data_IF_690753912030
#
_entry.id   IF_690753912030
#
_cell.length_a   1.000
_cell.length_b   1.000
_cell.length_c   1.000
_cell.angle_alpha   90.00
_cell.angle_beta   90.00
_cell.angle_gamma   90.00
#
_symmetry.space_group_name_H-M   'P 1'
#
loop_
_entity.id
_entity.type
_entity.pdbx_description
1 polymer ?
#
# COMPACT_ATOMS: atom_id res chain seq x y z
N UNK A 1 9.00 -11.36 18.90
CA UNK A 1 8.71 -11.13 20.08
C UNK A 1 7.66 -12.42 20.31
N UNK A 2 7.27 -12.56 21.80
CA UNK A 2 6.16 -13.69 22.16
C UNK A 2 5.34 -12.39 22.21
N UNK A 3 5.51 -11.40 23.25
CA UNK A 3 4.02 -10.32 22.95
C UNK A 3 3.29 -10.23 21.99
N UNK A 4 4.34 -10.10 20.77
CA UNK A 4 3.69 -9.74 18.97
C UNK A 4 2.77 -10.98 19.01
N UNK A 5 3.08 -12.09 19.46
CA UNK A 5 2.58 -13.31 18.95
C UNK A 5 1.17 -13.59 19.65
N UNK A 6 1.29 -12.84 21.18
CA UNK A 6 0.72 -12.65 22.06
C UNK A 6 -0.54 -12.06 21.47
N UNK A 7 -0.65 -10.74 21.02
CA UNK A 7 -1.81 -10.31 20.30
C UNK A 7 -2.33 -11.08 19.34
N UNK A 8 -1.83 -11.64 18.64
CA UNK A 8 -2.86 -12.61 17.79
C UNK A 8 -3.92 -13.41 18.80
N UNK A 9 -3.37 -13.97 20.05
CA UNK A 9 -4.02 -14.86 20.25
C UNK A 9 -5.03 -13.80 21.33
N UNK A 10 -5.18 -12.79 21.42
CA UNK A 10 -6.19 -11.62 22.01
C UNK A 10 -5.52 -12.01 23.54
N UNK A 11 -4.40 -12.15 24.25
CA UNK A 11 -4.02 -12.01 24.93
C UNK A 11 -2.85 -10.60 25.41
N UNK A 12 -4.09 -9.65 26.23
CA UNK A 12 -3.69 -8.45 25.80
C UNK A 12 -2.53 -8.21 27.26
N UNK A 13 -3.14 -8.98 28.35
CA UNK A 13 -3.12 -8.23 29.61
C UNK A 13 -1.29 -8.77 29.82
N UNK A 14 -1.21 -9.98 29.29
CA UNK A 14 -0.08 -11.16 29.12
C UNK A 14 1.14 -10.02 28.23
N UNK A 15 0.62 -10.18 27.25
CA UNK A 15 1.62 -9.31 26.46
C UNK A 15 2.12 -7.66 27.20
N UNK A 16 1.58 -7.10 27.68
CA UNK A 16 1.48 -5.74 28.39
C UNK A 16 2.59 -5.71 29.23
N UNK A 17 2.12 -6.88 29.92
CA UNK A 17 3.40 -7.32 31.04
C UNK A 17 4.41 -7.55 30.29
N UNK A 18 4.65 -8.54 29.47
CA UNK A 18 6.08 -8.94 28.84
C UNK A 18 6.45 -7.47 28.18
N UNK A 19 5.43 -6.81 27.66
CA UNK A 19 6.47 -5.25 27.30
C UNK A 19 6.77 -4.64 28.13
N UNK A 20 6.21 -4.92 29.40
CA UNK A 20 6.74 -3.79 30.55
C UNK A 20 7.81 -4.34 31.14
N UNK A 21 8.22 -5.58 31.63
CA UNK A 21 9.09 -6.65 32.21
C UNK A 21 10.20 -6.08 30.75
N UNK A 22 10.26 -6.13 29.46
CA UNK A 22 11.09 -6.15 28.65
C UNK A 22 11.56 -4.79 28.96
N UNK A 23 10.74 -3.79 28.88
CA UNK A 23 11.39 -2.44 29.28
C UNK A 23 11.91 -2.32 30.38
N UNK A 24 11.32 -2.64 31.16
CA UNK A 24 12.29 -2.61 32.73
C UNK A 24 13.55 -3.42 32.61
N UNK A 25 13.90 -4.33 31.90
CA UNK A 25 15.03 -5.03 32.21
C UNK A 25 16.12 -4.31 30.95
N UNK A 26 16.25 -4.03 29.58
CA UNK A 26 16.69 -3.15 28.65
C UNK A 26 16.10 -2.20 28.17
N UNK A 27 15.86 -1.29 28.65
CA UNK A 27 14.98 0.44 27.72
C UNK A 27 15.28 0.67 26.85
N UNK A 28 16.88 0.41 26.37
CA UNK A 28 17.12 1.16 25.21
C UNK A 28 17.95 0.28 24.55
N UNK A 29 17.67 -1.21 24.43
CA UNK A 29 17.63 -2.07 23.73
C UNK A 29 17.00 -1.72 22.01
N UNK A 30 17.89 -1.35 21.02
CA UNK A 30 17.17 -1.54 19.88
C UNK A 30 15.69 -2.56 19.41
N UNK A 31 15.80 -3.75 19.73
CA UNK A 31 14.91 -5.14 19.63
C UNK A 31 13.86 -4.54 20.67
N UNK A 32 13.70 -4.28 21.89
CA UNK A 32 13.00 -3.90 22.68
C UNK A 32 12.30 -2.82 22.58
N UNK A 33 12.55 -1.54 22.20
CA UNK A 33 11.84 -0.50 21.57
C UNK A 33 11.55 -0.98 20.51
N UNK A 34 11.88 -1.45 19.25
CA UNK A 34 11.20 -1.80 18.33
C UNK A 34 9.99 -2.54 18.34
N UNK A 35 10.24 -3.66 19.69
CA UNK A 35 8.66 -4.58 19.63
C UNK A 35 7.96 -4.30 20.39
N UNK A 36 8.13 -3.42 21.76
CA UNK A 36 7.18 -2.51 22.30
C UNK A 36 6.40 -1.57 21.84
N UNK A 37 7.33 -0.67 21.05
CA UNK A 37 6.88 0.61 20.08
C UNK A 37 5.65 0.03 18.99
N UNK A 38 6.07 -0.61 18.14
CA UNK A 38 4.83 -1.87 17.53
C UNK A 38 3.94 -2.64 17.92
N UNK A 39 4.27 -3.14 19.27
CA UNK A 39 2.77 -3.55 20.16
C UNK A 39 2.08 -2.12 20.27
N UNK A 40 2.35 -1.40 20.96
CA UNK A 40 1.17 -0.38 21.36
C UNK A 40 1.12 0.24 20.24
N UNK A 41 1.71 0.66 19.22
CA UNK A 41 1.59 1.49 17.89
C UNK A 41 0.05 0.04 17.09
N UNK A 42 0.00 -1.05 17.49
CA UNK A 42 -1.21 -2.36 17.09
C UNK A 42 -1.74 -1.94 18.10
N UNK A 43 -1.82 -1.75 18.91
CA UNK A 43 -2.95 -1.26 20.23
C UNK A 43 -3.45 -0.24 20.04
N UNK A 44 -3.05 0.80 19.00
CA UNK A 44 -3.40 2.29 19.19
C UNK A 44 -3.27 3.39 20.03
N UNK A 45 -2.40 2.69 21.06
CA UNK A 45 -1.62 3.57 21.86
C UNK A 45 -0.70 4.52 21.28
N UNK A 46 -0.68 5.51 20.46
CA UNK A 46 -0.02 6.35 19.62
C UNK A 46 0.97 7.41 20.27
N UNK A 47 0.33 7.80 21.18
CA UNK A 47 1.40 8.78 22.59
C UNK A 47 2.57 7.83 23.08
N UNK A 48 1.92 6.58 23.28
CA UNK A 48 3.12 5.77 24.07
C UNK A 48 4.17 4.81 23.18
N UNK A 49 3.52 5.16 22.28
CA UNK A 49 4.18 4.38 20.85
C UNK A 49 5.85 5.38 20.55
N UNK A 50 5.45 6.38 20.70
CA UNK A 50 6.14 7.67 19.80
C UNK A 50 7.10 8.24 20.92
N UNK A 51 6.88 7.90 22.18
CA UNK A 51 7.54 8.22 23.34
C UNK A 51 8.74 7.20 23.50
N UNK A 52 8.47 5.87 22.96
CA UNK A 52 9.60 4.52 23.00
C UNK A 52 9.96 4.84 22.07
N UNK A 53 9.58 4.67 20.75
CA UNK A 53 10.51 4.93 19.82
C UNK A 53 11.37 6.44 19.47
N UNK A 54 10.86 7.52 19.85
CA UNK A 54 11.91 8.65 20.40
C UNK A 54 13.01 7.99 20.75
N UNK A 55 13.17 6.93 21.98
CA UNK A 55 14.43 6.68 22.76
C UNK A 55 15.23 5.97 21.76
N UNK A 56 14.56 5.53 20.61
CA UNK A 56 15.54 4.82 19.20
C UNK A 56 16.47 5.85 18.69
N UNK A 57 16.06 6.69 18.83
CA UNK A 57 16.40 8.12 17.89
C UNK A 57 18.15 8.14 18.64
N UNK A 58 18.59 7.74 19.89
CA UNK A 58 19.50 7.70 20.08
C UNK A 58 21.19 6.95 19.58
N UNK A 59 20.22 6.16 18.69
CA UNK A 59 21.42 5.35 17.97
C UNK A 59 21.32 5.49 16.43
N UNK A 60 22.16 6.06 16.07
CA UNK A 60 22.66 6.27 15.04
C UNK A 60 22.25 5.23 13.99
N UNK A 61 22.71 4.22 14.17
CA UNK A 61 22.88 3.03 13.13
C UNK A 61 21.39 1.99 12.66
N UNK A 62 20.37 3.01 13.37
CA UNK A 62 18.90 2.96 13.46
C UNK A 62 17.97 3.65 13.03
N UNK A 63 18.68 4.72 13.37
CA UNK A 63 18.08 6.28 12.63
C UNK A 63 16.93 6.32 11.72
N UNK A 64 17.12 5.56 10.39
CA UNK A 64 16.42 5.40 9.81
C UNK A 64 15.13 4.51 9.69
N UNK A 65 15.14 3.83 10.36
CA UNK A 65 14.33 2.52 11.01
C UNK A 65 13.42 3.36 11.71
N UNK A 66 14.15 3.77 12.76
CA UNK A 66 12.94 4.51 14.14
C UNK A 66 12.39 5.77 13.73
N UNK A 67 12.81 6.45 12.80
CA UNK A 67 12.55 7.37 12.16
C UNK A 67 10.90 6.97 11.14
N UNK A 68 11.22 6.18 10.52
CA UNK A 68 10.02 5.40 9.79
C UNK A 68 8.85 4.87 10.86
N UNK A 69 9.70 4.16 11.74
CA UNK A 69 8.65 3.98 12.63
C UNK A 69 7.84 5.30 13.77
N UNK A 70 8.23 6.73 13.87
CA UNK A 70 7.85 7.58 14.36
C UNK A 70 6.91 8.04 12.80
N UNK A 71 7.32 7.84 11.98
CA UNK A 71 6.54 8.15 10.63
C UNK A 71 4.80 7.79 10.82
N UNK A 72 5.23 6.27 10.94
CA UNK A 72 3.89 5.43 11.04
C UNK A 72 2.90 6.01 11.73
N UNK A 73 3.44 6.15 13.46
CA UNK A 73 2.58 6.86 14.56
C UNK A 73 2.26 8.22 14.27
N UNK A 74 2.64 9.15 13.94
CA UNK A 74 1.97 10.53 13.03
C UNK A 74 0.94 10.57 12.37
N UNK A 75 1.42 9.02 11.28
CA UNK A 75 0.55 8.77 10.05
C UNK A 75 -1.16 8.52 10.67
N UNK A 76 -1.16 7.63 11.40
CA UNK A 76 -1.87 7.10 12.47
C UNK A 76 -2.79 8.37 13.25
N UNK A 77 -1.66 9.22 13.20
CA UNK A 77 -2.22 10.28 14.34
C UNK A 77 -3.27 11.07 13.48
N UNK A 78 -2.69 11.19 12.27
CA UNK A 78 -3.82 12.12 11.19
C UNK A 78 -5.02 11.52 10.94
N UNK A 79 -4.58 10.47 10.82
CA UNK A 79 -5.85 9.21 10.21
C UNK A 79 -6.51 9.17 10.78
N UNK A 80 -6.69 9.09 12.45
CA UNK A 80 -7.31 8.60 13.35
C UNK A 80 -8.11 10.39 13.61
N UNK A 81 -7.04 11.90 13.01
CA UNK A 81 -8.46 12.81 13.30
C UNK A 81 -8.42 13.11 11.72
N UNK A 82 -8.84 13.06 10.99
CA UNK A 82 -9.31 12.73 9.89
C UNK A 82 -10.62 11.92 9.82
N UNK A 83 -10.73 10.43 10.55
CA UNK A 83 -12.02 9.95 11.14
C UNK A 83 -13.00 10.40 12.26
N UNK A 84 -12.13 11.70 12.67
CA UNK A 84 -13.20 12.34 13.31
C UNK A 84 -14.98 13.36 12.57
N UNK A 85 -14.64 12.87 11.36
CA UNK A 85 -15.11 13.67 10.53
C UNK A 85 -15.82 15.07 10.77
N UNK A 86 -17.11 15.24 11.11
CA UNK A 86 -16.99 16.88 11.06
C UNK A 86 -16.68 17.40 12.47
N UNK A 87 -16.11 16.89 13.06
CA UNK A 87 -15.21 17.19 14.00
C UNK A 87 -14.21 17.57 14.27
N UNK A 88 -12.81 17.02 13.01
CA UNK A 88 -11.90 17.13 12.61
C UNK A 88 -10.93 18.66 12.95
N UNK A 89 -9.92 18.22 13.41
CA UNK A 89 -9.22 19.66 13.40
C UNK A 89 -7.82 19.50 12.28
N UNK A 90 -8.55 20.08 11.65
CA UNK A 90 -7.48 20.58 9.82
C UNK A 90 -6.34 20.79 10.65
N UNK A 91 -5.90 21.42 11.72
CA UNK A 91 -4.37 22.38 11.93
C UNK A 91 -4.28 21.19 12.60
N UNK A 92 -4.25 20.22 13.81
CA UNK A 92 -3.84 18.99 14.34
C UNK A 92 -3.45 18.26 13.24
N UNK A 93 -4.34 17.97 12.43
CA UNK A 93 -4.03 16.79 10.55
C UNK A 93 -3.17 17.22 10.58
N UNK A 94 -2.94 19.14 9.72
CA UNK A 94 -1.70 19.73 8.89
C UNK A 94 -0.44 19.31 10.17
N UNK A 95 -0.55 19.12 11.45
CA UNK A 95 0.54 19.19 12.20
C UNK A 95 1.10 17.44 12.24
N UNK A 96 0.26 16.68 12.19
CA UNK A 96 0.48 15.31 12.30
C UNK A 96 0.93 14.74 10.82
N UNK A 97 0.86 15.40 10.17
CA UNK A 97 1.36 15.56 8.70
C UNK A 97 2.79 15.64 8.09
N UNK A 98 3.13 17.14 8.94
CA UNK A 98 4.30 17.79 8.92
C UNK A 98 5.18 16.80 9.56
N UNK A 99 4.79 16.26 10.92
CA UNK A 99 5.61 15.26 11.78
C UNK A 99 6.00 14.29 11.17
N UNK A 100 4.86 13.61 10.02
CA UNK A 100 5.03 12.59 9.12
C UNK A 100 6.38 13.20 8.19
N UNK A 101 6.35 13.76 7.57
CA UNK A 101 7.01 14.09 6.50
C UNK A 101 8.35 14.57 6.81
N UNK A 102 8.66 14.75 8.42
CA UNK A 102 9.54 15.03 8.69
C UNK A 102 10.79 14.02 8.78
N UNK A 103 9.71 12.71 9.63
CA UNK A 103 10.63 11.83 10.10
C UNK A 103 11.01 11.33 8.97
N UNK A 104 9.97 11.12 7.87
CA UNK A 104 10.46 10.30 6.62
C UNK A 104 11.22 11.23 5.76
N UNK A 105 11.44 12.54 5.75
CA UNK A 105 12.56 12.91 5.30
C UNK A 105 14.00 12.28 5.94
N UNK A 106 14.00 12.50 7.10
CA UNK A 106 15.40 12.27 7.68
C UNK A 106 15.25 10.39 7.70
N UNK A 107 14.38 10.09 7.57
CA UNK A 107 14.87 7.95 7.27
C UNK A 107 15.14 7.61 6.00
N UNK A 108 14.69 8.67 4.93
CA UNK A 108 14.97 8.74 3.34
C UNK A 108 16.65 9.46 3.12
N UNK A 109 16.52 10.57 3.84
CA UNK A 109 18.25 11.11 3.91
C UNK A 109 18.85 10.36 4.41
N UNK A 110 19.12 9.72 5.45
CA UNK A 110 20.17 8.68 6.12
C UNK A 110 20.11 7.09 5.61
N UNK A 111 18.84 6.65 4.74
CA UNK A 111 19.16 5.70 3.49
C UNK A 111 18.16 6.23 2.37
N UNK A 112 18.66 6.37 1.74
CA UNK A 112 17.98 6.45 0.30
C UNK A 112 17.35 5.43 -0.28
N UNK A 113 17.83 3.84 0.08
CA UNK A 113 17.34 2.92 -0.40
C UNK A 113 16.28 2.97 0.17
N UNK A 114 15.43 3.19 1.54
CA UNK A 114 14.18 2.82 2.26
C UNK A 114 13.03 3.18 0.91
N UNK A 115 12.90 2.19 0.20
CA UNK A 115 11.59 2.65 -1.09
C UNK A 115 10.42 2.60 -0.29
N UNK A 116 10.25 1.88 1.31
CA UNK A 116 9.18 2.07 1.28
C UNK A 116 8.57 3.42 2.29
N UNK A 117 9.92 3.73 2.93
CA UNK A 117 9.39 5.14 3.09
C UNK A 117 9.43 6.11 2.02
N UNK A 118 10.38 6.09 1.17
CA UNK A 118 10.26 7.29 0.15
C UNK A 118 8.80 7.15 -0.49
N UNK A 119 8.02 5.73 -0.98
CA UNK A 119 6.68 5.92 -1.55
C UNK A 119 5.60 6.46 -0.48
N UNK A 120 5.48 6.08 0.80
CA UNK A 120 4.56 6.89 1.76
C UNK A 120 5.09 8.48 1.98
N UNK A 121 6.26 8.98 1.42
CA UNK A 121 6.86 10.28 1.50
C UNK A 121 5.90 10.78 0.32
N UNK A 122 6.13 9.81 -0.98
CA UNK A 122 5.43 10.73 -2.31
C UNK A 122 3.96 11.35 -2.01
N UNK A 123 3.14 9.93 -1.22
CA UNK A 123 1.91 10.14 -0.81
C UNK A 123 1.81 11.60 -0.07
N UNK A 124 2.41 11.51 0.89
CA UNK A 124 2.11 12.89 1.90
C UNK A 124 2.12 14.46 0.83
N UNK A 125 3.41 14.10 0.14
CA UNK A 125 3.50 15.13 -0.95
C UNK A 125 2.44 15.42 -1.25
N UNK A 126 2.00 14.56 -2.21
CA UNK A 126 0.61 14.75 -2.78
C UNK A 126 -0.34 15.20 -2.06
N UNK A 127 -0.54 14.69 -0.75
CA UNK A 127 -1.56 15.59 -0.06
C UNK A 127 -1.74 16.95 0.59
N UNK A 128 -0.08 17.59 0.24
CA UNK A 128 0.31 18.85 0.49
C UNK A 128 0.33 19.61 -0.65
N UNK A 129 -0.07 19.12 -1.60
CA UNK A 129 -0.15 19.46 -2.96
C UNK A 129 0.86 20.01 -3.58
N UNK A 130 1.97 19.30 -2.91
CA UNK A 130 3.42 18.99 -4.14
C UNK A 130 3.56 18.21 -5.13
N UNK A 131 3.13 18.24 -6.36
CA UNK A 131 2.70 17.30 -6.83
C UNK A 131 4.20 16.91 -7.55
N UNK A 132 5.03 17.64 -7.83
CA UNK A 132 5.96 17.69 -8.68
C UNK A 132 6.95 16.57 -7.59
N UNK A 133 7.32 16.98 -6.31
CA UNK A 133 8.02 16.46 -5.41
C UNK A 133 7.85 14.70 -5.19
N UNK A 134 6.33 14.68 -5.14
CA UNK A 134 5.53 13.51 -5.48
C UNK A 134 5.55 12.64 -6.53
N UNK A 135 5.57 13.16 -7.83
CA UNK A 135 5.97 12.78 -8.86
C UNK A 135 7.42 12.19 -9.06
N UNK A 136 8.49 13.27 -8.65
CA UNK A 136 9.67 12.65 -8.20
C UNK A 136 10.26 11.91 -7.64
N UNK A 137 9.61 11.32 -6.31
CA UNK A 137 9.39 10.70 -5.41
C UNK A 137 9.32 9.25 -5.98
N UNK A 138 8.11 9.09 -6.43
CA UNK A 138 7.47 7.87 -7.15
C UNK A 138 8.07 7.16 -8.18
N UNK A 139 9.11 7.98 -9.10
CA UNK A 139 9.38 7.69 -9.84
C UNK A 139 10.99 7.25 -9.46
N UNK A 140 11.80 7.87 -8.25
CA UNK A 140 12.83 7.36 -8.06
C UNK A 140 12.50 5.63 -7.33
N UNK A 141 11.28 6.01 -6.64
CA UNK A 141 10.87 4.19 -6.29
C UNK A 141 11.12 3.46 -7.58
N UNK A 142 10.04 3.80 -8.89
CA UNK A 142 10.62 2.94 -9.65
C UNK A 142 11.76 2.44 -10.05
N UNK A 143 12.99 3.09 -10.01
CA UNK A 143 14.34 2.82 -10.43
C UNK A 143 14.95 2.22 -9.14
N UNK A 144 14.45 1.82 -8.55
CA UNK A 144 14.80 1.14 -7.40
C UNK A 144 13.93 -0.49 -7.51
N UNK A 145 13.11 -0.31 -8.26
CA UNK A 145 12.32 -1.73 -8.19
C UNK A 145 13.05 -3.18 -8.52
N UNK A 146 13.89 -2.67 -9.82
CA UNK A 146 14.75 -3.94 -10.14
C UNK A 146 15.73 -4.68 -9.35
N UNK A 147 16.14 -3.72 -8.32
CA UNK A 147 16.80 -3.93 -7.23
C UNK A 147 16.19 -5.02 -5.50
N UNK A 148 14.77 -4.54 -6.28
CA UNK A 148 13.99 -5.03 -4.58
C UNK A 148 13.58 -6.81 -4.97
N UNK A 149 14.21 -7.24 -3.75
CA UNK A 149 13.48 -8.56 -3.94
C UNK A 149 12.08 -9.36 -2.93
N UNK A 150 11.99 -8.01 -2.85
CA UNK A 150 11.20 -8.18 -1.59
C UNK A 150 9.79 -7.85 -2.51
N UNK A 151 8.57 -8.36 -3.14
CA UNK A 151 7.85 -8.59 -3.73
C UNK A 151 6.86 -7.83 -3.52
N UNK A 152 6.22 -7.51 -1.78
CA UNK A 152 5.07 -6.77 -1.00
C UNK A 152 5.55 -5.57 -1.42
N UNK A 153 6.85 -4.93 -1.57
CA UNK A 153 6.91 -3.32 -1.39
C UNK A 153 6.39 -2.93 -2.82
N UNK A 154 7.15 -3.80 -3.92
CA UNK A 154 7.05 -3.15 -5.19
C UNK A 154 5.25 -3.18 -5.65
N UNK A 155 4.63 -4.07 -5.14
CA UNK A 155 2.91 -4.05 -5.11
C UNK A 155 2.64 -2.40 -4.23
N UNK A 156 3.10 -2.48 -2.86
CA UNK A 156 3.05 -1.29 -2.65
C UNK A 156 3.28 0.30 -2.75
N UNK A 157 4.21 0.05 -3.65
CA UNK A 157 4.37 1.43 -4.53
C UNK A 157 3.91 1.42 -5.73
N UNK A 158 3.60 0.06 -6.50
CA UNK A 158 2.33 0.60 -7.93
C UNK A 158 0.56 0.76 -7.32
N UNK A 159 0.75 0.39 -5.90
CA UNK A 159 -0.87 0.96 -5.50
C UNK A 159 -0.88 2.24 -4.87
N UNK A 160 0.34 2.89 -4.29
CA UNK A 160 0.85 3.61 -3.63
C UNK A 160 0.78 5.30 -5.29
N UNK A 161 1.79 4.57 -5.94
CA UNK A 161 1.36 5.52 -7.59
C UNK A 161 0.31 5.79 -7.91
N UNK A 162 -0.43 4.17 -7.89
CA UNK A 162 -2.18 4.27 -8.69
C UNK A 162 -2.73 5.44 -8.26
N UNK A 163 -2.59 5.31 -6.99
CA UNK A 163 -3.47 6.14 -6.12
C UNK A 163 -3.29 7.83 -6.49
N UNK A 164 -1.68 8.38 -6.31
CA UNK A 164 -1.35 9.45 -6.82
C UNK A 164 -1.64 9.68 -8.22
N UNK A 165 -1.84 9.36 -8.86
CA UNK A 165 -2.35 9.89 -10.58
C UNK A 165 -3.83 9.69 -10.28
N UNK A 166 -5.00 8.73 -9.96
CA UNK A 166 -6.22 8.80 -9.49
C UNK A 166 -6.98 9.74 -8.61
N UNK A 167 -6.01 9.96 -7.56
CA UNK A 167 -6.49 11.36 -6.88
C UNK A 167 -6.22 12.44 -6.80
N UNK A 168 -4.82 12.52 -7.33
CA UNK A 168 -4.39 13.84 -7.08
C UNK A 168 -3.99 14.64 -8.58
N UNK A 169 -3.65 13.72 -9.68
CA UNK A 169 -3.32 14.31 -10.98
C UNK A 169 -4.37 13.60 -11.81
N UNK A 170 -5.42 13.31 -11.67
CA UNK A 170 -6.62 12.83 -12.29
C UNK A 170 -6.03 12.11 -13.78
N UNK A 171 -4.88 11.42 -13.45
CA UNK A 171 -4.22 11.14 -14.85
C UNK A 171 -4.98 9.07 -15.00
N UNK A 172 -5.50 8.89 -15.35
CA UNK A 172 -6.69 7.84 -15.31
C UNK A 172 -5.84 6.71 -16.23
N UNK A 173 -5.25 6.76 -17.43
CA UNK A 173 -4.37 6.22 -17.77
C UNK A 173 -3.45 5.58 -17.00
N UNK A 174 -2.23 6.00 -16.57
CA UNK A 174 -1.33 6.15 -15.73
C UNK A 174 -1.90 5.51 -14.26
N UNK A 175 -2.85 5.87 -13.48
CA UNK A 175 -3.27 4.93 -12.73
C UNK A 175 -3.69 3.51 -12.98
N UNK A 176 -4.33 3.29 -14.43
CA UNK A 176 -4.48 1.96 -14.58
C UNK A 176 -3.80 1.36 -14.85
N UNK A 177 -2.20 1.89 -15.15
CA UNK A 177 -1.07 1.39 -15.94
C UNK A 177 -0.31 1.00 -14.47
N UNK A 178 -0.13 1.25 -13.21
CA UNK A 178 0.59 0.71 -11.98
C UNK A 178 -0.58 -0.06 -10.86
N UNK A 179 -2.04 0.21 -11.26
CA UNK A 179 -2.58 -1.21 -10.89
C UNK A 179 -2.60 -2.47 -11.31
N UNK A 180 -2.54 -2.52 -12.86
CA UNK A 180 -2.36 -3.72 -13.55
C UNK A 180 -1.06 -4.31 -12.75
N UNK A 181 0.16 -3.32 -12.88
CA UNK A 181 1.54 -3.62 -12.29
C UNK A 181 1.39 -4.06 -10.95
N UNK A 182 0.76 -3.90 -10.46
CA UNK A 182 0.62 -3.81 -8.87
C UNK A 182 -0.43 -5.70 -8.93
N UNK A 183 -1.55 -5.89 -9.94
CA UNK A 183 -2.24 -7.00 -10.16
C UNK A 183 -1.36 -8.00 -10.81
N UNK A 184 -0.25 -8.40 -10.88
CA UNK A 184 0.33 -9.28 -11.94
C UNK A 184 1.33 -9.50 -10.88
N UNK A 185 1.20 -9.00 -9.77
CA UNK A 185 2.30 -9.37 -8.48
C UNK A 185 1.35 -10.23 -7.67
N UNK A 186 1.43 -11.62 -7.78
CA UNK A 186 0.62 -12.89 -7.12
C UNK A 186 0.44 -12.62 -5.87
N UNK A 187 0.46 -11.68 -4.97
CA UNK A 187 0.26 -11.43 -3.58
C UNK A 187 -0.80 -11.00 -3.21
N UNK A 188 -1.90 -11.70 -2.91
CA UNK A 188 -3.37 -11.83 -2.87
C UNK A 188 -3.53 -11.16 -1.59
N UNK A 189 -2.59 -9.98 -1.08
CA UNK A 189 -3.11 -9.00 0.27
C UNK A 189 -3.41 -7.43 0.33
N UNK A 190 -3.17 -7.10 1.07
CA UNK A 190 -4.28 -5.98 1.42
C UNK A 190 -4.67 -5.02 0.03
N UNK A 191 -2.62 -4.68 -0.35
CA UNK A 191 -2.09 -3.32 -1.36
C UNK A 191 -2.62 -4.12 -2.75
N UNK A 192 -2.75 -5.66 -2.98
CA UNK A 192 -3.42 -6.36 -4.06
C UNK A 192 -4.89 -6.01 -4.57
N UNK A 193 -5.31 -6.50 -3.17
CA UNK A 193 -7.51 -6.28 -3.05
C UNK A 193 -7.57 -4.50 -3.52
N UNK A 194 -6.44 -3.73 -3.23
CA UNK A 194 -6.98 -1.99 -3.15
C UNK A 194 -6.29 -1.98 -4.84
N UNK A 195 -5.56 -2.40 -5.51
CA UNK A 195 -5.07 -2.55 -7.12
C UNK A 195 -6.36 -2.74 -7.81
N UNK A 196 -7.16 -4.25 -7.80
CA UNK A 196 -7.91 -4.82 -7.81
C UNK A 196 -9.56 -3.97 -8.11
N UNK A 197 -10.06 -3.81 -6.78
CA UNK A 197 -10.98 -2.75 -6.53
C UNK A 197 -10.94 -1.83 -7.49
N UNK A 198 -10.02 -0.60 -7.06
CA UNK A 198 -9.72 0.50 -8.03
C UNK A 198 -9.75 -0.03 -9.55
N UNK A 199 -9.20 -0.86 -10.18
CA UNK A 199 -9.44 -1.54 -11.80
C UNK A 199 -11.19 -1.57 -12.38
N UNK A 200 -11.55 -2.45 -10.84
CA UNK A 200 -12.76 -2.78 -10.85
C UNK A 200 -13.94 -1.46 -10.94
N UNK A 201 -13.85 -0.38 -10.37
CA UNK A 201 -14.31 0.85 -9.66
C UNK A 201 -14.13 2.02 -10.78
N UNK A 202 -12.78 1.93 -11.67
CA UNK A 202 -12.38 2.49 -13.03
C UNK A 202 -13.66 1.79 -14.16
N UNK A 203 -13.65 0.78 -14.01
CA UNK A 203 -13.62 0.06 -14.95
C UNK A 203 -15.61 0.20 -15.16
N UNK A 204 -16.60 0.10 -13.70
CA UNK A 204 -17.88 -0.13 -13.81
C UNK A 204 -18.58 1.55 -14.30
N UNK A 205 -17.48 2.14 -13.79
CA UNK A 205 -17.87 3.86 -13.78
C UNK A 205 -17.70 4.30 -15.63
N UNK A 206 -16.40 3.68 -16.31
CA UNK A 206 -16.47 4.21 -17.64
C UNK A 206 -17.48 2.99 -18.42
N UNK A 207 -18.22 1.63 -18.04
CA UNK A 207 -18.97 1.08 -18.43
C UNK A 207 -20.80 1.97 -18.39
N UNK A 208 -20.88 2.20 -17.33
CA UNK A 208 -21.90 3.01 -16.76
C UNK A 208 -22.23 4.15 -18.23
N UNK A 209 -20.91 4.74 -18.24
CA UNK A 209 -21.54 5.93 -19.42
C UNK A 209 -21.47 5.19 -21.04
N UNK A 210 -20.31 4.03 -20.99
CA UNK A 210 -20.03 3.28 -21.98
C UNK A 210 -20.04 1.86 -22.07
N UNK A 211 -21.75 1.54 -22.59
CA UNK A 211 -21.62 0.10 -22.31
C UNK A 211 -20.82 -0.57 -23.15
N UNK A 212 -20.40 -0.06 -24.49
CA UNK A 212 -19.27 -0.74 -25.44
C UNK A 212 -17.93 0.03 -25.35
N UNK A 213 -17.46 -0.01 -23.76
CA UNK A 213 -15.77 0.17 -24.07
C UNK A 213 -15.09 -0.69 -23.32
N UNK A 214 -14.69 -1.68 -24.48
CA UNK A 214 -13.92 -2.42 -24.55
C UNK A 214 -12.47 -2.40 -23.89
N UNK A 215 -12.14 -1.56 -23.58
CA UNK A 215 -11.06 -1.67 -22.44
C UNK A 215 -11.49 -1.74 -21.34
N UNK A 216 -12.43 -1.40 -20.53
CA UNK A 216 -13.27 -1.38 -19.51
C UNK A 216 -13.80 -2.79 -19.20
N UNK A 217 -13.66 -3.37 -19.87
CA UNK A 217 -14.47 -4.71 -20.38
C UNK A 217 -12.71 -5.55 -20.28
N UNK A 218 -12.51 -5.32 -20.74
CA UNK A 218 -10.55 -6.13 -20.50
C UNK A 218 -10.25 -5.52 -19.10
N UNK A 219 -10.58 -4.90 -18.62
CA UNK A 219 -10.15 -4.65 -17.20
C UNK A 219 -10.18 -5.30 -16.08
N UNK A 220 -12.01 -5.37 -16.27
CA UNK A 220 -12.68 -6.69 -15.78
C UNK A 220 -12.18 -8.38 -15.85
N UNK A 221 -11.94 -8.35 -17.48
CA UNK A 221 -11.57 -9.64 -17.09
C UNK A 221 -9.82 -9.89 -16.86
N UNK A 222 -8.90 -8.74 -16.61
CA UNK A 222 -7.67 -9.02 -16.12
C UNK A 222 -8.08 -9.17 -14.62
N UNK A 223 -9.01 -8.54 -13.88
CA UNK A 223 -8.82 -8.50 -12.65
C UNK A 223 -9.95 -10.02 -12.36
N UNK A 224 -10.68 -10.62 -12.90
CA UNK A 224 -11.10 -11.36 -12.84
C UNK A 224 -10.35 -12.59 -12.87
N UNK A 225 -9.77 -12.72 -13.80
CA UNK A 225 -8.48 -13.92 -14.19
C UNK A 225 -7.82 -13.94 -12.36
N UNK A 226 -7.22 -12.81 -12.56
CA UNK A 226 -6.08 -12.57 -11.32
C UNK A 226 -6.69 -13.00 -10.09
N UNK A 227 -8.12 -12.87 -9.92
CA UNK A 227 -8.96 -13.69 -8.70
C UNK A 227 -8.74 -14.93 -8.76
N UNK A 228 -8.65 -15.76 -10.10
CA UNK A 228 -9.09 -16.73 -9.99
C UNK A 228 -10.14 -17.58 -10.87
N UNK A 229 -10.93 -16.62 -11.50
CA UNK A 229 -12.27 -16.89 -12.25
C UNK A 229 -12.08 -16.91 -13.59
N UNK A 230 -11.29 -17.76 -13.80
CA UNK A 230 -11.35 -18.01 -15.45
C UNK A 230 -12.43 -17.87 -16.51
N UNK A 231 -13.55 -18.30 -16.11
CA UNK A 231 -15.00 -18.47 -16.55
C UNK A 231 -15.23 -16.80 -17.36
N UNK A 232 -15.74 -15.91 -15.63
CA UNK A 232 -15.52 -14.69 -16.04
C UNK A 232 -14.89 -14.17 -16.73
N UNK A 233 -13.58 -14.17 -16.60
CA UNK A 233 -12.63 -13.61 -17.05
C UNK A 233 -12.96 -13.71 -18.72
N UNK A 234 -13.13 -15.22 -19.25
CA UNK A 234 -12.98 -15.46 -20.83
C UNK A 234 -14.53 -14.50 -21.15
N UNK A 235 -15.10 -14.49 -20.61
CA UNK A 235 -17.19 -13.88 -20.92
C UNK A 235 -16.57 -12.32 -21.01
N UNK A 236 -15.77 -11.61 -20.02
CA UNK A 236 -15.48 -10.19 -19.78
C UNK A 236 -14.61 -9.92 -21.60
N UNK A 237 -13.52 -10.89 -21.70
CA UNK A 237 -13.13 -10.70 -23.09
C UNK A 237 -13.67 -11.05 -23.99
N UNK A 238 -14.80 -11.95 -24.16
CA UNK A 238 -15.49 -12.13 -25.50
C UNK A 238 -16.18 -10.71 -25.56
N UNK A 239 -16.53 -10.23 -24.85
CA UNK A 239 -17.04 -9.17 -24.64
C UNK A 239 -16.39 -7.59 -24.90
N UNK A 240 -15.16 -7.67 -24.58
CA UNK A 240 -14.54 -6.88 -24.86
C UNK A 240 -13.96 -6.83 -26.60
N UNK A 241 -13.82 -7.86 -26.70
CA UNK A 241 -13.09 -8.54 -28.41
C UNK A 241 -14.74 -8.19 -29.40
N UNK A 242 -15.84 -8.07 -28.87
CA UNK A 242 -17.12 -7.74 -29.41
C UNK A 242 -17.34 -6.30 -30.14
N UNK A 243 -16.68 -5.27 -29.08
CA UNK A 243 -16.78 -4.00 -28.95
C UNK A 243 -15.34 -3.63 -29.92
N UNK A 244 -14.32 -4.40 -29.79
CA UNK A 244 -12.90 -4.00 -30.74
C UNK A 244 -12.40 -5.04 -30.87
N UNK A 245 -12.64 -5.77 -32.39
CA UNK A 245 -12.57 -7.42 -33.20
C UNK A 245 -11.38 -7.52 -33.56
N UNK A 246 -10.53 -6.41 -33.24
CA UNK A 246 -9.05 -6.84 -34.54
C UNK A 246 -8.13 -7.16 -32.89
N UNK A 247 -8.52 -6.36 -31.74
CA UNK A 247 -7.69 -6.38 -30.56
C UNK A 247 -6.95 -7.74 -30.46
N UNK A 248 -6.02 -7.83 -30.90
CA UNK A 248 -5.20 -8.67 -30.15
C UNK A 248 -4.51 -9.16 -29.31
N UNK A 249 -4.52 -8.20 -28.20
CA UNK A 249 -4.48 -8.44 -26.82
C UNK A 249 -5.58 -9.23 -26.08
N UNK A 250 -6.77 -8.84 -26.14
CA UNK A 250 -7.93 -9.46 -25.67
C UNK A 250 -7.85 -10.56 -26.53
N UNK A 251 -7.74 -10.73 -27.61
CA UNK A 251 -7.49 -12.47 -28.64
C UNK A 251 -6.92 -13.33 -27.81
N UNK A 252 -5.54 -12.97 -27.58
CA UNK A 252 -4.47 -13.68 -26.85
C UNK A 252 -4.65 -14.06 -25.86
N UNK A 253 -5.36 -13.03 -24.77
CA UNK A 253 -6.07 -13.49 -23.42
C UNK A 253 -7.58 -14.40 -23.17
N UNK A 254 -7.97 -14.32 -23.92
CA UNK A 254 -9.47 -15.02 -24.33
C UNK A 254 -8.74 -16.41 -24.78
N UNK A 255 -7.85 -16.54 -25.33
CA UNK A 255 -7.36 -18.02 -26.09
C UNK A 255 -6.78 -18.98 -25.02
N UNK A 256 -5.94 -17.97 -24.49
CA UNK A 256 -4.87 -18.29 -23.12
C UNK A 256 -6.28 -19.28 -22.05
N UNK A 257 -7.03 -18.48 -21.65
CA UNK A 257 -8.05 -18.59 -20.36
C UNK A 257 -9.08 -19.98 -21.34
N UNK A 258 -9.36 -20.21 -22.28
CA UNK A 258 -10.10 -21.59 -23.10
C UNK A 258 -9.05 -22.67 -23.26
N UNK A 259 -7.78 -22.53 -23.11
CA UNK A 259 -6.88 -23.47 -23.13
C UNK A 259 -6.70 -23.69 -21.55
N UNK A 260 -6.58 -23.18 -20.39
CA UNK A 260 -6.78 -23.52 -19.38
C UNK A 260 -7.79 -23.93 -18.76
N UNK A 261 -8.83 -23.82 -19.28
CA UNK A 261 -10.23 -23.96 -19.18
C UNK A 261 -10.41 -25.84 -19.38
N UNK A 262 -9.99 -26.08 -20.48
CA UNK A 262 -10.18 -27.29 -21.38
C UNK A 262 -9.15 -28.41 -20.68
N UNK A 263 -8.06 -27.72 -20.34
CA UNK A 263 -6.94 -28.60 -19.26
C UNK A 263 -7.63 -29.14 -17.75
N UNK A 264 -8.64 -28.06 -17.36
CA UNK A 264 -9.13 -28.54 -16.36
C UNK A 264 -10.15 -29.57 -15.79
N UNK A 265 -10.65 -29.86 -17.34
CA UNK A 265 -11.80 -31.07 -17.05
C UNK A 265 -11.29 -32.38 -17.47
N UNK A 266 -10.16 -32.66 -17.27
CA UNK A 266 -9.24 -33.78 -17.98
C UNK A 266 -8.86 -34.44 -16.53
N UNK A 267 -8.94 -34.18 -15.57
CA UNK A 267 -8.47 -34.50 -14.05
C UNK A 267 -9.75 -35.03 -13.10
#
# INVERSE_FOLDING_TARGET
>A
MLAVKLVAYKKYEEADDLVKKARENDPDNPHVIRHSGNYLLNQNRLDEAIVVFKRGLRRRDQLPSFNYQLALCYKQKKIAEQRRGPFSNTEEEGKWRRCCISHLEEAVEMKPSFVRALAELALLYAEEGDLSRAEETFKHCLEKLPELKEKRVCLIIHQYYGDFHHYHTKNEAQAIAHYKEGLLIPLKKYEWRQCAKKLKQIADRRLAKNRGDGEALALLGQVARAEGDRKRAAEFYEKALNCDKDNEEYLSALCELRLELQGSSSD
#
